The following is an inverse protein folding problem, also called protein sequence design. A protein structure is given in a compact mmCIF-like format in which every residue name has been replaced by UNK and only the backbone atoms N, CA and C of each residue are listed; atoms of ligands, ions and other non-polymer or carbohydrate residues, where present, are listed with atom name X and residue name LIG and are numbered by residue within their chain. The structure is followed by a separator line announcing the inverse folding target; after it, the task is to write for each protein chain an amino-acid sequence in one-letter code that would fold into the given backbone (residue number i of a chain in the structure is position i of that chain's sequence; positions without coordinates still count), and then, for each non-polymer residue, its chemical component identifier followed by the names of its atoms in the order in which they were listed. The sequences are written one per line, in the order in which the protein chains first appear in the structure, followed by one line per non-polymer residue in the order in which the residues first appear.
data_IF_710758449894
#
_entry.id   IF_710758449894
#
_cell.length_a   1.000
_cell.length_b   1.000
_cell.length_c   1.000
_cell.angle_alpha   90.00
_cell.angle_beta   90.00
_cell.angle_gamma   90.00
#
_symmetry.space_group_name_H-M   'P 1'
#
loop_
_entity.id
_entity.type
_entity.pdbx_description
1 polymer ?
#
# COMPACT_ATOMS: atom_id res chain seq x y z
N UNK A 1 -8.84 0.24 23.07
CA UNK A 1 -7.61 -0.29 23.30
C UNK A 1 -6.18 0.42 23.63
N UNK A 2 -5.95 0.81 25.13
CA UNK A 2 -5.04 1.28 25.73
C UNK A 2 -4.03 0.83 24.81
N UNK A 3 -2.39 2.04 24.88
CA UNK A 3 -1.69 2.01 23.92
C UNK A 3 -0.62 0.85 24.64
N UNK A 4 0.02 0.07 24.26
CA UNK A 4 0.96 -1.00 24.43
C UNK A 4 1.85 -0.23 25.17
N UNK A 5 2.62 -0.84 26.84
CA UNK A 5 3.91 -0.15 27.06
C UNK A 5 4.99 -0.33 26.25
N UNK A 6 5.35 0.17 24.99
CA UNK A 6 6.58 0.19 24.40
C UNK A 6 7.21 1.95 24.70
N UNK A 7 8.04 1.63 24.77
CA UNK A 7 9.10 3.31 24.65
C UNK A 7 8.87 3.89 23.66
N UNK A 8 8.76 5.15 23.62
CA UNK A 8 8.58 6.16 22.52
C UNK A 8 9.60 5.69 21.24
N UNK A 9 11.01 5.24 21.46
CA UNK A 9 11.97 4.92 20.57
C UNK A 9 11.10 3.70 20.11
N UNK A 10 11.24 2.86 20.77
CA UNK A 10 10.83 1.46 20.15
C UNK A 10 9.32 1.75 19.28
N UNK A 11 8.56 2.42 19.72
CA UNK A 11 7.38 2.65 18.80
C UNK A 11 7.90 3.59 17.55
N UNK A 12 8.76 3.93 17.26
CA UNK A 12 9.29 4.94 16.24
C UNK A 12 10.15 4.04 15.45
N UNK A 13 10.68 3.09 16.01
CA UNK A 13 11.50 2.05 15.59
C UNK A 13 10.76 1.24 14.32
N UNK A 14 9.70 0.73 15.42
CA UNK A 14 8.45 -0.68 14.66
C UNK A 14 7.80 0.67 13.80
N UNK A 15 7.76 2.17 13.56
CA UNK A 15 6.71 2.62 12.62
C UNK A 15 7.96 3.04 11.42
N UNK A 16 8.84 3.15 11.52
CA UNK A 16 9.54 3.18 10.34
C UNK A 16 10.20 1.51 9.88
N UNK A 17 10.27 1.00 10.25
CA UNK A 17 10.37 -0.72 10.43
C UNK A 17 9.26 -1.08 9.27
N UNK A 18 7.88 -0.77 9.24
CA UNK A 18 6.62 -1.06 9.15
C UNK A 18 7.04 -0.72 7.36
N UNK A 19 6.99 1.13 7.59
CA UNK A 19 7.22 1.57 5.99
C UNK A 19 8.17 1.01 5.07
N UNK A 20 9.53 1.19 5.67
CA UNK A 20 10.66 0.42 4.85
C UNK A 20 10.27 -1.02 4.66
N UNK A 21 10.14 -1.62 5.68
CA UNK A 21 10.22 -2.97 4.86
C UNK A 21 8.86 -3.44 4.64
N UNK A 22 7.72 -2.82 4.55
CA UNK A 22 6.54 -2.56 3.38
C UNK A 22 6.93 -2.59 2.37
N UNK A 23 7.83 -1.29 1.78
CA UNK A 23 8.08 -1.30 0.82
C UNK A 23 9.51 -2.41 0.08
N UNK A 24 10.03 -2.74 0.52
CA UNK A 24 10.86 -3.83 0.37
C UNK A 24 10.14 -5.08 -0.22
N UNK A 25 8.90 -5.90 1.22
CA UNK A 25 8.06 -6.83 0.55
C UNK A 25 7.26 -6.66 -0.18
N UNK A 26 6.87 -5.63 -0.34
CA UNK A 26 5.77 -5.57 -1.72
C UNK A 26 6.75 -5.01 -2.97
N UNK A 27 7.97 -4.33 -3.54
CA UNK A 27 8.89 -4.30 -4.15
C UNK A 27 9.39 -6.08 -4.63
N UNK A 28 9.94 -6.48 -3.72
CA UNK A 28 10.00 -7.96 -4.16
C UNK A 28 9.28 -8.83 -4.68
N UNK A 29 7.83 -8.91 -3.79
CA UNK A 29 6.66 -9.20 -4.50
C UNK A 29 6.04 -9.14 -5.99
N UNK A 30 6.52 -7.84 -6.36
CA UNK A 30 6.48 -7.33 -7.78
C UNK A 30 7.25 -7.61 -8.58
N UNK A 31 8.57 -8.13 -8.14
CA UNK A 31 9.91 -8.38 -8.97
C UNK A 31 9.88 -9.78 -9.00
N UNK A 32 9.08 -10.86 -8.36
CA UNK A 32 8.85 -12.19 -7.70
C UNK A 32 7.52 -12.98 -9.33
N UNK A 33 7.51 -13.69 -9.84
CA UNK A 33 6.80 -14.68 -10.75
C UNK A 33 4.98 -13.65 -10.72
N UNK A 34 5.09 -13.70 -9.18
CA UNK A 34 3.54 -12.95 -8.50
C UNK A 34 3.12 -11.25 -9.27
N UNK A 35 4.20 -11.18 -9.54
CA UNK A 35 3.85 -9.99 -10.23
C UNK A 35 3.19 -9.61 -11.48
N UNK A 36 3.82 -10.88 -12.32
CA UNK A 36 2.24 -11.59 -13.52
C UNK A 36 1.20 -12.49 -13.00
N UNK A 37 0.85 -12.74 -11.88
CA UNK A 37 -0.24 -13.49 -11.80
C UNK A 37 -1.20 -12.10 -10.73
N UNK A 38 -1.90 -11.36 -11.24
CA UNK A 38 -2.58 -10.62 -10.35
C UNK A 38 -3.53 -10.86 -9.34
N UNK A 39 -3.94 -12.00 -9.53
CA UNK A 39 -4.88 -12.62 -8.66
C UNK A 39 -4.27 -13.54 -7.35
N UNK A 40 -2.82 -13.88 -7.47
CA UNK A 40 -2.59 -14.73 -6.80
C UNK A 40 -1.62 -13.17 -5.61
N UNK A 41 -0.82 -11.90 -6.37
CA UNK A 41 -0.55 -10.97 -6.33
C UNK A 41 -1.35 -10.55 -4.94
N UNK A 42 -2.86 -9.41 -5.62
CA UNK A 42 -3.73 -9.45 -4.31
C UNK A 42 -3.77 -10.40 -3.40
N UNK A 43 -4.49 -11.98 -3.41
CA UNK A 43 -4.58 -12.71 -2.18
C UNK A 43 -4.04 -12.50 -1.63
N UNK A 44 -2.01 -12.83 -1.51
CA UNK A 44 -0.75 -12.56 -0.52
C UNK A 44 -1.15 -11.17 -0.05
N UNK A 45 -1.15 -10.22 -1.04
CA UNK A 45 -0.79 -8.81 -0.25
C UNK A 45 -2.06 -8.89 0.54
N UNK A 46 -3.15 -9.07 0.08
CA UNK A 46 -4.05 -9.11 1.55
C UNK A 46 -4.16 -10.35 2.50
N UNK A 47 -3.28 -10.92 2.57
CA UNK A 47 -3.08 -11.76 3.83
C UNK A 47 -1.73 -11.42 5.08
N UNK A 48 -1.05 -10.47 4.04
CA UNK A 48 0.03 -9.68 4.22
C UNK A 48 -0.29 -8.39 5.00
N UNK A 49 -1.64 -7.98 4.73
CA UNK A 49 -1.99 -6.36 5.13
C UNK A 49 -2.68 -7.33 6.39
N UNK A 50 -3.74 -8.11 6.61
CA UNK A 50 -4.57 -8.39 7.12
C UNK A 50 -3.60 -9.16 8.73
N UNK A 51 -2.38 -9.60 8.68
CA UNK A 51 -1.61 -9.96 9.61
C UNK A 51 -0.92 -8.89 9.94
N UNK A 52 -0.10 -7.67 8.92
CA UNK A 52 0.16 -6.36 9.57
C UNK A 52 -1.12 -5.76 10.43
N UNK A 53 -1.86 -4.99 9.82
CA UNK A 53 -3.36 -4.65 10.76
C UNK A 53 -3.51 -5.72 11.78
N UNK A 54 -3.40 -6.75 12.24
CA UNK A 54 -3.57 -7.60 13.70
C UNK A 54 -2.63 -7.20 13.83
N UNK A 55 -0.96 -7.64 13.81
CA UNK A 55 0.29 -7.41 14.81
C UNK A 55 0.14 -5.64 15.20
N UNK A 56 0.26 -4.74 14.43
CA UNK A 56 -0.41 -3.32 14.69
C UNK A 56 -1.20 -2.71 16.16
N UNK A 57 -2.34 -3.85 15.61
CA UNK A 57 -3.29 -3.59 16.66
C UNK A 57 -3.06 -3.57 18.38
N UNK A 58 -1.91 -5.04 17.83
CA UNK A 58 -1.41 -5.74 19.38
C UNK A 58 -0.11 -4.79 20.24
N UNK A 59 0.33 -3.51 19.01
CA UNK A 59 1.21 -2.74 19.92
C UNK A 59 0.98 -1.23 19.49
N UNK A 60 -0.10 -0.78 18.79
CA UNK A 60 -0.45 0.31 18.55
C UNK A 60 -2.03 0.55 18.74
N UNK A 61 -1.94 1.67 19.93
CA UNK A 61 -3.46 2.18 19.80
C UNK A 61 -4.34 2.58 18.29
N UNK A 62 -5.30 2.08 17.72
CA UNK A 62 -6.38 1.81 16.97
C UNK A 62 -5.83 3.08 15.58
N UNK A 63 -6.01 4.23 16.24
CA UNK A 63 -6.07 5.47 15.77
C UNK A 63 -4.43 5.25 14.94
N UNK A 64 -3.44 5.30 15.73
CA UNK A 64 -1.81 4.78 15.29
C UNK A 64 -1.84 3.84 14.65
N UNK A 65 -2.83 2.50 14.67
CA UNK A 65 -2.52 1.65 13.44
C UNK A 65 -3.11 2.00 12.08
N UNK A 66 -4.43 2.67 11.73
CA UNK A 66 -4.62 2.95 11.05
C UNK A 66 -3.84 4.14 10.24
N UNK A 67 -3.49 5.02 10.84
CA UNK A 67 -2.27 5.94 10.37
C UNK A 67 -1.04 4.97 9.60
N UNK A 68 -0.54 3.94 10.38
CA UNK A 68 0.51 3.62 9.58
C UNK A 68 0.47 2.48 8.55
N UNK A 69 -0.99 1.88 8.94
CA UNK A 69 -1.43 1.35 7.39
C UNK A 69 -1.28 2.24 6.35
N UNK A 70 -2.17 3.07 6.79
CA UNK A 70 -1.89 4.31 5.29
C UNK A 70 -0.91 5.08 5.14
N UNK A 71 0.16 5.24 6.10
CA UNK A 71 1.65 5.40 5.67
C UNK A 71 2.15 4.81 4.78
N UNK A 72 1.92 3.40 5.26
CA UNK A 72 3.01 2.41 4.86
C UNK A 72 2.60 2.51 3.03
N UNK A 73 1.16 2.33 2.70
CA UNK A 73 0.58 2.09 1.03
C UNK A 73 1.27 3.81 0.38
N UNK A 74 1.16 4.62 1.20
CA UNK A 74 1.67 6.08 0.93
C UNK A 74 3.13 6.51 0.66
N UNK A 75 3.83 5.51 1.47
CA UNK A 75 5.29 5.34 0.84
C UNK A 75 5.69 4.53 -0.47
N UNK A 76 4.93 3.62 0.05
CA UNK A 76 5.23 3.00 -1.29
C UNK A 76 4.48 3.17 -2.90
N UNK A 77 3.46 4.02 -2.75
CA UNK A 77 3.01 4.92 -3.34
C UNK A 77 4.19 5.81 -4.12
N UNK A 78 4.53 6.52 -3.29
CA UNK A 78 5.30 7.30 -3.63
C UNK A 78 7.10 6.86 -4.06
N UNK A 79 7.41 6.07 -3.76
CA UNK A 79 8.77 5.24 -4.07
C UNK A 79 8.55 4.44 -5.31
N UNK A 80 7.14 4.17 -5.65
CA UNK A 80 6.77 3.55 -7.27
C UNK A 80 6.87 4.56 -8.11
N UNK A 81 6.49 5.94 -7.41
CA UNK A 81 6.49 7.05 -8.68
C UNK A 81 8.40 7.21 -8.77
N UNK A 82 8.68 7.53 -7.82
CA UNK A 82 10.25 7.84 -7.89
C UNK A 82 11.41 6.94 -8.30
N UNK A 83 10.71 5.77 -7.90
CA UNK A 83 12.36 4.87 -8.47
C UNK A 83 11.88 3.84 -9.29
N UNK A 84 10.74 4.06 -9.79
CA UNK A 84 10.23 2.94 -11.49
C UNK A 84 9.25 3.87 -12.28
N UNK A 85 7.85 4.60 -12.01
CA UNK A 85 7.13 5.24 -13.08
C UNK A 85 7.71 5.96 -13.73
N UNK A 86 8.53 6.94 -12.93
CA UNK A 86 9.48 8.55 -13.67
C UNK A 86 10.73 8.47 -14.47
N UNK A 87 11.90 7.22 -13.79
CA UNK A 87 12.67 7.25 -14.68
C UNK A 87 12.11 6.07 -16.09
N UNK A 88 11.13 5.39 -15.82
CA UNK A 88 10.75 5.00 -17.41
C UNK A 88 10.04 5.57 -18.55
N UNK A 89 9.47 6.67 -17.65
CA UNK A 89 9.13 7.64 -18.48
C UNK A 89 10.20 8.57 -19.36
N UNK A 90 11.19 8.76 -18.34
CA UNK A 90 12.52 9.59 -18.85
C UNK A 90 12.69 8.63 -20.09
N UNK A 91 13.47 7.42 -19.61
CA UNK A 91 13.89 6.92 -20.96
C UNK A 91 13.11 6.27 -22.15
N UNK A 92 11.67 6.75 -22.21
CA UNK A 92 10.52 5.97 -23.37
C UNK A 92 10.93 7.64 -23.72
N UNK A 93 10.45 8.84 -22.93
CA UNK A 93 10.63 10.29 -23.76
C UNK A 93 12.06 10.61 -25.04
N UNK A 94 12.75 9.98 -23.78
CA UNK A 94 14.00 10.06 -24.64
C UNK A 94 14.42 9.25 -25.94
N UNK A 95 14.13 7.92 -25.58
CA UNK A 95 13.77 7.23 -26.96
C UNK A 95 13.11 7.66 -27.96
N UNK A 96 11.41 8.05 -28.06
CA UNK A 96 11.00 9.03 -28.74
C UNK A 96 11.53 10.10 -29.22
N UNK A 97 12.49 10.85 -28.95
CA UNK A 97 13.27 12.01 -29.32
C UNK A 97 14.66 11.61 -29.98
N UNK A 98 14.92 10.68 -30.22
CA UNK A 98 15.91 9.70 -30.92
C UNK A 98 15.24 9.12 -31.74
N UNK A 99 13.83 8.92 -32.31
CA UNK A 99 13.86 8.33 -33.18
C UNK A 99 13.47 6.64 -32.88
N UNK A 100 13.85 6.43 -32.40
CA UNK A 100 14.00 5.11 -31.29
C UNK A 100 12.57 4.56 -30.73
N UNK A 101 12.40 3.21 -31.20
CA UNK A 101 11.10 2.75 -30.73
C UNK A 101 11.02 2.65 -29.10
N UNK A 102 10.09 2.85 -27.99
CA UNK A 102 10.41 2.68 -26.47
C UNK A 102 10.43 1.38 -26.31
N UNK A 103 11.18 0.68 -24.85
CA UNK A 103 11.18 -0.62 -24.35
C UNK A 103 9.76 -0.64 -24.06
N UNK A 104 8.60 -2.04 -24.77
CA UNK A 104 7.75 -2.21 -23.85
C UNK A 104 7.83 -2.84 -22.89
N UNK A 105 9.02 -3.66 -22.47
CA UNK A 105 8.79 -4.07 -21.10
C UNK A 105 8.72 -3.02 -20.12
N UNK A 106 9.62 -1.59 -19.89
CA UNK A 106 9.62 -0.74 -19.24
C UNK A 106 8.18 0.01 -18.99
N UNK A 107 7.63 -0.19 -20.07
CA UNK A 107 6.23 0.69 -20.33
C UNK A 107 5.35 -0.45 -19.67
N UNK A 108 5.10 -1.51 -19.81
CA UNK A 108 4.36 -2.62 -18.88
C UNK A 108 4.50 -2.27 -17.32
N UNK A 109 6.03 -2.68 -17.37
CA UNK A 109 6.17 -2.24 -15.88
C UNK A 109 6.01 -1.05 -14.76
N UNK A 110 5.94 0.29 -15.48
CA UNK A 110 5.59 1.78 -15.26
C UNK A 110 4.38 1.84 -14.99
N UNK A 111 3.31 1.23 -16.28
CA UNK A 111 1.90 1.00 -16.10
C UNK A 111 1.01 0.16 -14.88
N UNK A 112 1.90 -1.05 -14.76
CA UNK A 112 1.44 -2.26 -13.42
C UNK A 112 1.75 -1.27 -12.74
N UNK A 113 2.74 -0.76 -12.28
CA UNK A 113 2.78 0.24 -11.00
C UNK A 113 2.48 1.17 -10.65
N UNK A 114 1.37 1.71 -12.10
CA UNK A 114 1.11 2.86 -11.57
C UNK A 114 -0.80 2.02 -11.44
N UNK A 115 -0.89 1.47 -11.94
CA UNK A 115 -2.48 0.12 -11.43
C UNK A 115 -2.51 0.37 -9.77
N UNK A 116 -0.92 -0.39 -9.16
CA UNK A 116 -1.16 -0.84 -8.08
C UNK A 116 -1.06 0.77 -6.90
N UNK A 117 -1.10 1.74 -7.54
CA UNK A 117 -0.84 3.00 -6.97
C UNK A 117 -2.23 3.33 -6.94
N UNK A 118 -3.31 3.05 -8.07
CA UNK A 118 -4.82 3.59 -7.69
C UNK A 118 -5.48 2.18 -6.68
N UNK A 119 -5.10 1.39 -6.92
CA UNK A 119 -5.45 0.35 -6.00
C UNK A 119 -5.47 0.34 -4.44
N UNK A 120 -4.07 1.25 -4.20
CA UNK A 120 -3.77 1.52 -2.37
C UNK A 120 -4.45 3.16 -2.31
N UNK A 121 -4.24 3.70 -3.54
CA UNK A 121 -4.91 5.07 -3.01
C UNK A 121 -6.58 5.08 -2.50
N UNK A 122 -7.44 4.17 -2.96
CA UNK A 122 -8.70 4.54 -2.47
C UNK A 122 -8.71 3.72 -0.84
N UNK A 123 -7.70 2.68 -0.88
CA UNK A 123 -7.73 2.50 1.00
C UNK A 123 -7.07 3.29 1.88
N UNK A 124 -6.20 4.32 1.21
CA UNK A 124 -5.60 5.41 1.88
C UNK A 124 -7.27 6.31 2.31
N UNK A 125 -7.52 6.89 1.18
CA UNK A 125 -8.50 7.90 1.55
C UNK A 125 -9.59 7.01 2.56
N UNK A 126 -9.76 5.96 2.60
CA UNK A 126 -11.24 5.36 3.48
C UNK A 126 -10.67 5.30 4.71
N UNK A 127 -8.87 4.89 4.99
CA UNK A 127 -8.53 4.93 6.27
C UNK A 127 -8.58 6.24 6.88
N UNK A 128 -7.72 7.12 5.89
CA UNK A 128 -7.22 8.51 6.13
C UNK A 128 -8.87 9.19 7.09
N UNK A 129 -9.67 9.04 6.33
CA UNK A 129 -11.20 9.71 6.60
C UNK A 129 -11.83 9.00 7.80
N UNK A 130 -11.55 7.58 7.89
CA UNK A 130 -12.11 6.88 9.02
C UNK A 130 -11.40 7.32 10.22
N UNK A 131 -10.51 8.20 10.22
CA UNK A 131 -9.91 8.40 11.57
C UNK A 131 -11.18 9.79 12.37
N UNK A 132 -11.88 10.39 11.54
CA UNK A 132 -12.90 11.43 11.94
C UNK A 132 -14.25 10.58 12.08
N UNK A 133 -14.44 9.02 12.16
CA UNK A 133 -15.19 8.19 12.66
C UNK A 133 -15.36 7.50 13.31
N UNK A 134 -14.27 7.52 14.93
CA UNK A 134 -13.60 7.07 15.54
C UNK A 134 -14.83 5.91 16.03
N UNK A 135 -15.68 5.84 16.62
CA UNK A 135 -16.72 5.54 17.07
C UNK A 135 -16.84 4.07 16.12
N UNK A 136 -16.92 3.82 15.08
CA UNK A 136 -17.32 2.65 13.84
C UNK A 136 -15.79 2.30 13.58
N UNK A 137 -14.76 2.65 13.52
CA UNK A 137 -13.62 2.55 12.87
C UNK A 137 -12.38 1.81 13.91
N UNK A 138 -12.09 2.35 14.89
CA UNK A 138 -10.73 1.87 15.91
C UNK A 138 -11.59 1.50 17.25
N UNK A 139 -12.84 2.17 17.40
CA UNK A 139 -13.03 2.21 18.94
C UNK A 139 -13.89 0.54 19.29
N UNK A 140 -13.66 -0.46 18.51
CA UNK A 140 -14.54 -1.64 18.80
C UNK A 140 -13.60 -2.72 18.65
N UNK A 141 -13.32 -4.11 19.82
CA UNK A 141 -12.49 -4.83 19.68
C UNK A 141 -12.29 -5.18 18.27
N UNK A 142 -13.18 -5.67 16.97
CA UNK A 142 -12.82 -6.01 16.30
C UNK A 142 -12.15 -4.96 15.03
N UNK A 143 -11.68 -3.60 15.81
CA UNK A 143 -11.03 -2.94 14.84
C UNK A 143 -9.83 -3.19 13.85
N UNK A 144 -9.29 -4.31 14.09
CA UNK A 144 -7.96 -5.15 12.87
C UNK A 144 -8.93 -5.44 11.52
N UNK A 145 -10.17 -5.84 12.07
CA UNK A 145 -10.56 -6.98 10.75
C UNK A 145 -11.40 -5.53 9.99
N UNK A 146 -12.67 -4.65 10.87
CA UNK A 146 -12.47 -3.38 10.31
C UNK A 146 -11.47 -2.69 9.31
N UNK A 147 -10.53 -2.24 9.83
CA UNK A 147 -9.18 -1.75 8.93
C UNK A 147 -9.37 -2.75 7.54
N UNK A 148 -9.24 -4.06 7.64
CA UNK A 148 -8.85 -5.23 6.93
C UNK A 148 -9.89 -5.15 5.62
N UNK A 149 -11.31 -5.12 6.30
CA UNK A 149 -13.05 -4.95 5.56
C UNK A 149 -12.54 -3.39 4.49
N UNK A 150 -12.21 -2.59 4.98
CA UNK A 150 -12.16 -1.24 4.59
C UNK A 150 -10.94 -1.22 3.36
N UNK A 151 -9.81 -1.63 4.01
CA UNK A 151 -8.95 -2.01 2.80
C UNK A 151 -9.31 -2.63 1.06
N UNK A 152 -10.10 -4.17 1.79
CA UNK A 152 -10.67 -5.02 0.48
C UNK A 152 -11.65 -4.04 -0.18
N UNK A 153 -12.70 -3.52 0.32
CA UNK A 153 -13.83 -2.48 -0.01
C UNK A 153 -12.93 -1.51 -0.50
N UNK A 154 -11.57 -0.69 -0.70
CA UNK A 154 -11.21 -0.03 -1.06
C UNK A 154 -10.94 -0.30 -2.31
N UNK A 155 -10.55 -1.72 -2.38
CA UNK A 155 -9.34 -2.50 -3.84
C UNK A 155 -10.93 -2.78 -4.31
N UNK A 156 -12.06 -3.68 -4.32
CA UNK A 156 -13.30 -3.42 -4.81
C UNK A 156 -13.71 -1.88 -5.65
N UNK A 157 -13.52 -0.86 -4.74
CA UNK A 157 -14.28 0.21 -5.52
C UNK A 157 -13.17 1.23 -6.54
N UNK A 158 -11.65 0.74 -6.38
CA UNK A 158 -10.49 0.46 -6.96
C UNK A 158 -10.53 -0.42 -8.28
N UNK A 159 -11.43 -1.56 -8.43
CA UNK A 159 -11.68 -1.94 -9.60
C UNK A 159 -12.82 -1.84 -10.15
N UNK A 160 -14.01 -1.05 -9.57
CA UNK A 160 -14.91 -0.52 -10.66
C UNK A 160 -14.91 0.55 -11.16
N UNK A 161 -13.91 1.79 -10.36
CA UNK A 161 -13.90 3.23 -11.04
C UNK A 161 -12.89 2.82 -12.67
N UNK A 162 -11.87 1.96 -12.38
CA UNK A 162 -10.69 1.29 -13.48
C UNK A 162 -11.96 0.94 -14.50
N UNK A 163 -12.70 0.31 -14.11
CA UNK A 163 -13.66 -0.63 -15.25
C UNK A 163 -14.34 0.21 -15.65
N UNK A 164 -14.95 1.55 -15.17
CA UNK A 164 -15.78 2.69 -15.43
C UNK A 164 -15.04 3.83 -16.62
#
# INVERSE_FOLDING_TARGET
PDVSKISVPAAVGLGLGLLIGGGIVYDLMMMSPLGRNEKAFAVIAYLIIVAISYGLFRIFSGRAAYIHVGAMFGTIMAANVWMHILPAQKKMIAAIKEGRKPDDALSAQAKLRSKQNTFMAVPVVFLMISNHFPGVSYGDHYSWAILSVLVLLGWIAAKLIRRA
#
